data_IF_700790309910
#
_entry.id   IF_700790309910
#
_cell.length_a   1.000
_cell.length_b   1.000
_cell.length_c   1.000
_cell.angle_alpha   90.00
_cell.angle_beta   90.00
_cell.angle_gamma   90.00
#
_symmetry.space_group_name_H-M   'P 1'
#
loop_
_entity.id
_entity.type
_entity.pdbx_description
1 polymer ?
#
# COMPACT_ATOMS: atom_id res chain seq x y z
N UNK A 1 -0.77 4.76 10.06
CA UNK A 1 -2.06 5.20 8.72
C UNK A 1 -2.47 6.64 8.94
N UNK A 2 -3.11 6.71 9.82
CA UNK A 2 -4.12 8.12 10.03
C UNK A 2 -3.01 9.34 9.83
N UNK A 3 -1.99 9.07 10.70
CA UNK A 3 -0.76 10.11 10.68
C UNK A 3 -0.33 10.46 9.17
N UNK A 4 -0.02 9.40 8.72
CA UNK A 4 0.39 9.26 6.86
C UNK A 4 -0.49 10.04 5.85
N UNK A 5 -2.01 9.43 6.20
CA UNK A 5 -2.96 10.42 5.59
C UNK A 5 -3.27 11.62 5.82
N UNK A 6 -3.49 12.07 7.19
CA UNK A 6 -3.39 13.06 7.49
C UNK A 6 -2.11 14.27 6.85
N UNK A 7 -0.84 13.93 6.86
CA UNK A 7 0.52 14.58 6.52
C UNK A 7 -0.04 14.82 5.12
N UNK A 8 -0.51 13.28 3.85
CA UNK A 8 -0.34 13.63 2.71
C UNK A 8 -1.50 15.00 2.39
N UNK A 9 -2.27 14.94 3.25
CA UNK A 9 -3.70 15.66 2.75
C UNK A 9 -3.28 17.15 3.07
N UNK A 10 -2.30 17.23 4.01
CA UNK A 10 -1.83 18.48 4.38
C UNK A 10 -0.86 19.00 3.46
N UNK A 11 -0.38 18.03 2.77
CA UNK A 11 0.90 18.87 1.62
C UNK A 11 0.17 18.95 0.16
N UNK A 12 -1.09 18.15 0.04
CA UNK A 12 -1.68 18.13 -0.89
C UNK A 12 -2.43 19.65 -0.88
N UNK A 13 -3.09 20.38 0.04
CA UNK A 13 -4.13 21.54 0.35
C UNK A 13 -2.65 22.41 0.53
N UNK A 14 -1.58 22.02 0.64
CA UNK A 14 -0.41 23.41 1.00
C UNK A 14 0.15 23.85 -0.56
N UNK A 15 -0.08 22.31 -0.96
CA UNK A 15 0.91 22.83 -2.21
C UNK A 15 -0.40 23.65 -3.62
N UNK A 16 -1.59 23.48 -3.17
CA UNK A 16 -2.46 24.48 -4.03
C UNK A 16 -2.64 23.49 -5.73
N UNK A 17 -2.36 22.65 -5.75
CA UNK A 17 -2.07 21.69 -6.91
C UNK A 17 -1.24 21.70 -7.94
N UNK A 18 0.19 22.15 -7.21
CA UNK A 18 1.20 22.19 -7.64
C UNK A 18 2.28 20.92 -7.56
N UNK A 19 1.85 19.75 -6.66
CA UNK A 19 2.54 18.53 -6.27
C UNK A 19 1.18 17.84 -6.64
N UNK A 20 1.43 16.53 -6.76
CA UNK A 20 0.25 15.26 -6.80
C UNK A 20 0.84 14.53 -6.14
N UNK A 21 0.00 13.94 -4.90
CA UNK A 21 0.03 13.13 -3.55
C UNK A 21 -0.60 12.00 -4.05
N UNK A 22 -0.26 11.03 -3.47
CA UNK A 22 -0.98 9.82 -3.44
C UNK A 22 -0.68 9.06 -2.48
N UNK A 23 -1.56 8.04 -1.59
CA UNK A 23 -0.87 7.60 -0.79
C UNK A 23 -1.76 6.20 -1.14
N UNK A 24 -0.75 5.25 -0.92
CA UNK A 24 -1.19 3.79 -0.98
C UNK A 24 -1.05 2.69 0.15
N UNK A 25 -2.21 2.07 0.40
CA UNK A 25 -2.34 1.32 1.29
C UNK A 25 -2.55 -0.01 1.31
N UNK A 26 -1.06 -1.01 0.95
CA UNK A 26 -1.27 -2.37 0.39
C UNK A 26 -2.15 -3.37 1.37
N UNK A 27 -2.42 -4.23 1.16
CA UNK A 27 -2.97 -4.99 2.10
C UNK A 27 -1.63 -6.34 2.21
N UNK A 28 -1.95 -7.86 2.38
CA UNK A 28 -1.15 -8.90 2.10
C UNK A 28 -0.32 -9.07 0.72
N UNK A 29 0.90 -8.73 1.00
CA UNK A 29 1.17 -8.88 -0.42
C UNK A 29 2.87 -9.51 -0.54
N UNK A 30 3.25 -10.17 -1.34
CA UNK A 30 4.92 -10.71 -0.95
C UNK A 30 5.60 -9.78 -1.15
N UNK A 31 6.24 -9.89 0.12
CA UNK A 31 7.35 -8.71 0.48
C UNK A 31 8.57 -8.98 0.64
N UNK A 32 9.79 -9.14 1.14
CA UNK A 32 11.30 -8.99 1.85
C UNK A 32 10.88 -8.93 3.40
N UNK A 33 10.24 -8.10 3.67
CA UNK A 33 9.14 -7.86 5.14
C UNK A 33 9.34 -9.03 6.27
N UNK A 34 8.41 -9.97 5.08
CA UNK A 34 8.25 -11.34 5.85
C UNK A 34 9.35 -12.14 5.99
N UNK A 35 10.35 -12.08 5.41
CA UNK A 35 11.52 -12.98 5.25
C UNK A 35 12.42 -12.48 6.17
N UNK A 36 12.32 -10.94 6.76
CA UNK A 36 13.32 -10.54 7.85
C UNK A 36 13.05 -10.61 9.07
N UNK A 37 11.48 -11.14 9.09
CA UNK A 37 11.04 -11.67 10.62
C UNK A 37 12.18 -12.79 11.69
N UNK A 38 12.66 -12.38 12.51
CA UNK A 38 13.29 -13.25 13.05
C UNK A 38 12.76 -14.02 14.29
N UNK A 39 11.81 -13.54 14.34
CA UNK A 39 10.61 -14.13 15.36
C UNK A 39 10.05 -15.22 14.89
N UNK A 40 10.34 -16.52 15.30
CA UNK A 40 9.41 -17.48 14.28
C UNK A 40 8.21 -17.83 15.11
N UNK A 41 7.54 -17.52 16.50
CA UNK A 41 6.23 -17.40 17.09
C UNK A 41 5.64 -15.95 15.91
N UNK A 42 6.15 -15.44 16.03
CA UNK A 42 5.27 -14.26 14.86
C UNK A 42 5.12 -14.45 13.31
N UNK A 43 5.87 -15.26 13.09
CA UNK A 43 6.22 -15.82 11.70
C UNK A 43 5.06 -16.78 11.41
N UNK A 44 4.89 -17.47 12.71
CA UNK A 44 4.16 -18.59 12.53
C UNK A 44 2.80 -18.22 12.70
N UNK A 45 2.61 -17.42 13.53
CA UNK A 45 1.19 -16.68 14.09
C UNK A 45 0.50 -16.25 12.57
N UNK A 46 1.83 -15.29 11.77
CA UNK A 46 1.43 -14.66 10.56
C UNK A 46 0.82 -15.86 9.51
N UNK A 47 1.44 -16.85 9.55
CA UNK A 47 1.17 -18.44 8.63
C UNK A 47 0.05 -18.54 9.13
N UNK A 48 -0.37 -18.99 10.17
CA UNK A 48 -1.55 -19.35 10.82
C UNK A 48 -2.86 -18.51 10.25
N UNK A 49 -2.46 -17.16 9.99
CA UNK A 49 -3.79 -16.51 9.90
C UNK A 49 -3.97 -16.43 7.94
N UNK A 50 -3.11 -18.04 7.54
CA UNK A 50 -3.32 -17.63 6.02
C UNK A 50 -2.68 -16.72 5.04
N UNK A 51 -2.35 -15.86 5.99
CA UNK A 51 -1.60 -14.58 4.97
C UNK A 51 -0.60 -14.92 3.86
N UNK A 52 0.17 -16.41 4.43
CA UNK A 52 1.09 -17.09 2.69
C UNK A 52 0.17 -17.34 1.94
N UNK A 53 -0.94 -17.82 1.89
CA UNK A 53 -1.67 -18.47 1.17
C UNK A 53 -2.70 -17.33 0.06
N UNK A 54 -3.36 -16.21 1.21
CA UNK A 54 -3.61 -15.03 0.25
C UNK A 54 -2.83 -13.72 -0.49
N UNK A 55 -1.72 -14.03 -0.09
CA UNK A 55 -0.85 -12.66 -0.47
C UNK A 55 -0.17 -12.62 -1.73
N UNK A 56 -0.69 -11.85 -2.50
CA UNK A 56 -0.38 -11.34 -4.23
C UNK A 56 1.50 -11.01 -4.46
N UNK A 57 1.80 -11.21 -5.31
CA UNK A 57 2.92 -10.30 -5.59
C UNK A 57 3.33 -8.88 -5.56
N UNK A 58 4.11 -8.63 -4.88
CA UNK A 58 4.45 -7.23 -5.08
C UNK A 58 4.46 -6.21 -6.10
N UNK A 59 4.91 -6.88 -7.18
CA UNK A 59 4.21 -6.39 -8.58
C UNK A 59 3.24 -5.56 -8.37
N UNK A 60 1.94 -6.38 -8.22
CA UNK A 60 0.56 -5.94 -8.40
C UNK A 60 0.44 -4.27 -7.82
N UNK A 61 1.38 -4.06 -6.20
CA UNK A 61 1.57 -2.64 -5.80
C UNK A 61 2.06 -1.55 -6.73
N UNK A 62 3.27 -2.38 -7.19
CA UNK A 62 3.96 -1.69 -8.40
C UNK A 62 3.43 -1.16 -9.17
N UNK A 63 2.26 -1.86 -10.08
CA UNK A 63 1.33 -1.42 -10.65
C UNK A 63 0.54 -0.52 -10.85
N UNK A 64 0.11 -0.36 -9.19
CA UNK A 64 -0.85 1.10 -8.74
C UNK A 64 -0.03 1.82 -8.77
N UNK A 65 1.03 1.82 -8.77
CA UNK A 65 2.07 3.14 -8.27
C UNK A 65 2.41 3.83 -9.48
N UNK A 66 2.43 2.73 -11.00
CA UNK A 66 3.02 3.50 -12.13
C UNK A 66 1.68 3.88 -12.79
N UNK A 67 0.37 3.39 -12.36
CA UNK A 67 -1.18 3.90 -12.50
C UNK A 67 -0.61 5.34 -12.49
N UNK A 68 -0.57 5.53 -10.98
CA UNK A 68 -0.62 6.94 -10.33
C UNK A 68 0.27 8.05 -10.91
N UNK A 69 1.24 7.12 -11.59
CA UNK A 69 2.85 8.42 -11.67
C UNK A 69 2.10 8.54 -13.27
N UNK A 70 1.54 8.05 -14.40
CA UNK A 70 1.08 7.96 -15.33
C UNK A 70 0.00 8.76 -15.68
N UNK A 71 -1.11 9.29 -14.84
CA UNK A 71 -2.15 10.49 -14.86
C UNK A 71 -1.53 11.52 -15.47
N UNK A 72 -2.98 11.50 -16.54
CA UNK A 72 -2.64 13.50 -16.61
C UNK A 72 -2.52 14.44 -15.75
N UNK A 73 -1.24 15.37 -16.26
CA UNK A 73 -1.38 16.61 -14.60
C UNK A 73 -2.31 17.00 -14.15
N UNK A 74 -3.34 17.00 -14.04
CA UNK A 74 -4.22 17.87 -14.24
C UNK A 74 -5.68 16.96 -13.21
N UNK A 75 -4.78 15.41 -13.07
CA UNK A 75 -5.70 14.77 -12.74
C UNK A 75 -4.69 14.32 -11.18
N UNK A 76 -5.63 13.78 -10.21
CA UNK A 76 -4.75 13.32 -9.23
C UNK A 76 -5.67 12.59 -8.61
N UNK A 77 -4.85 10.80 -8.20
CA UNK A 77 -5.30 10.00 -7.59
C UNK A 77 -4.65 9.93 -5.93
N UNK A 78 -6.13 10.35 -5.17
CA UNK A 78 -5.47 10.58 -3.71
C UNK A 78 -4.98 9.42 -3.14
N UNK A 79 -5.87 8.49 -3.06
CA UNK A 79 -5.86 7.46 -2.24
C UNK A 79 -5.85 6.04 -3.09
N UNK A 80 -5.18 5.22 -2.89
CA UNK A 80 -5.33 3.52 -3.82
C UNK A 80 -5.16 2.33 -2.22
N UNK A 81 -6.23 1.89 -1.95
CA UNK A 81 -6.35 1.02 -1.27
C UNK A 81 -6.22 -0.23 -2.25
N UNK A 82 -5.41 -1.08 -1.79
CA UNK A 82 -5.22 -2.39 -2.88
C UNK A 82 -4.64 -3.40 -2.25
N UNK A 83 -5.70 -4.46 -1.84
CA UNK A 83 -5.82 -5.88 -0.95
C UNK A 83 -5.83 -7.26 -1.83
N UNK A 84 -5.81 -8.20 -1.88
CA UNK A 84 -5.79 -9.44 -2.38
C UNK A 84 -7.34 -9.65 -2.07
N UNK A 85 -8.03 -9.83 -3.79
CA UNK A 85 -9.38 -10.11 -2.74
C UNK A 85 -9.68 -11.13 -2.13
N UNK A 86 -8.90 -12.14 -1.80
CA UNK A 86 -9.28 -12.98 -0.89
C UNK A 86 -8.78 -12.43 0.81
N UNK A 87 -8.28 -11.69 0.87
CA UNK A 87 -8.12 -10.74 2.20
C UNK A 87 -9.68 -10.08 2.65
N UNK A 88 -9.68 -10.46 4.23
CA UNK A 88 -10.67 -10.06 4.82
C UNK A 88 -10.46 -8.98 5.82
N UNK A 89 -10.54 -7.96 5.98
CA UNK A 89 -10.19 -6.28 6.16
C UNK A 89 -8.91 -6.53 6.59
#
# INVERSE_FOLDING_TARGET
KYAVRAISEGLRLESSGKIQVTCIYPGAFKTELAFSIKDESMLEALMNRGIGNIAQPAERVAESIIYALQLDPGVSVNEIVIRPTAQEA
#
